data_IF_537970253621
#
_entry.id   IF_537970253621
#
_cell.length_a   1.000
_cell.length_b   1.000
_cell.length_c   1.000
_cell.angle_alpha   90.00
_cell.angle_beta   90.00
_cell.angle_gamma   90.00
#
_symmetry.space_group_name_H-M   'P 1'
#
loop_
_entity.id
_entity.type
_entity.pdbx_description
1 polymer ?
#
# COMPACT_ATOMS: atom_id res chain seq x y z
N UNK A 1 23.95 -9.73 -53.52
CA UNK A 1 24.03 -9.75 -51.84
C UNK A 1 24.14 -8.89 -50.78
N UNK A 2 24.87 -8.08 -51.69
CA UNK A 2 24.70 -6.97 -50.30
C UNK A 2 23.23 -6.07 -49.94
N UNK A 3 22.39 -5.91 -50.75
CA UNK A 3 21.39 -5.31 -50.61
C UNK A 3 20.47 -5.91 -49.96
N UNK A 4 20.44 -7.48 -49.65
CA UNK A 4 20.25 -8.45 -49.20
C UNK A 4 20.04 -8.51 -47.35
N UNK A 5 21.13 -8.31 -46.95
CA UNK A 5 21.78 -8.41 -45.93
C UNK A 5 21.55 -6.44 -45.45
N UNK A 6 21.88 -5.64 -45.94
CA UNK A 6 21.54 -4.14 -45.33
C UNK A 6 20.00 -3.87 -45.36
N UNK A 7 18.75 -4.41 -46.21
CA UNK A 7 17.62 -5.04 -45.39
C UNK A 7 17.29 -5.57 -44.14
N UNK A 8 18.03 -6.51 -44.19
CA UNK A 8 17.96 -7.35 -42.94
C UNK A 8 18.38 -6.66 -41.94
N UNK A 9 19.77 -5.51 -41.94
CA UNK A 9 20.17 -5.46 -40.50
C UNK A 9 18.85 -4.03 -40.21
N UNK A 10 18.78 -3.30 -41.51
CA UNK A 10 17.61 -2.61 -41.10
C UNK A 10 16.04 -2.99 -40.52
N UNK A 11 16.01 -4.03 -40.82
CA UNK A 11 14.54 -4.58 -39.72
C UNK A 11 14.71 -5.16 -38.48
N UNK A 12 16.29 -6.03 -38.33
CA UNK A 12 16.55 -6.03 -37.15
C UNK A 12 17.00 -4.85 -36.06
N UNK A 13 17.27 -3.73 -36.76
CA UNK A 13 17.49 -2.66 -35.94
C UNK A 13 15.99 -1.83 -35.18
N UNK A 14 15.17 -1.97 -36.10
CA UNK A 14 14.01 -1.77 -35.55
C UNK A 14 13.13 -2.17 -34.55
N UNK A 15 13.48 -3.62 -34.30
CA UNK A 15 12.76 -4.04 -33.79
C UNK A 15 13.44 -4.37 -32.27
N UNK A 16 14.74 -3.77 -32.41
CA UNK A 16 15.37 -3.19 -30.75
C UNK A 16 14.74 -2.14 -30.26
N UNK A 17 14.37 -1.09 -31.20
CA UNK A 17 13.96 0.76 -30.90
C UNK A 17 12.57 0.14 -29.96
N UNK A 18 11.94 -0.88 -30.55
CA UNK A 18 9.97 -1.48 -29.99
C UNK A 18 10.22 -1.58 -28.82
N UNK A 19 11.30 -1.93 -28.31
CA UNK A 19 10.90 -1.64 -26.30
C UNK A 19 11.18 -0.85 -25.77
N UNK A 20 10.38 0.21 -26.52
CA UNK A 20 9.93 1.29 -26.21
C UNK A 20 9.65 1.20 -24.13
N UNK A 21 10.61 1.95 -23.20
CA UNK A 21 9.92 2.16 -22.45
C UNK A 21 8.52 1.98 -22.00
N UNK A 22 7.92 1.25 -21.22
CA UNK A 22 7.26 1.52 -20.28
C UNK A 22 7.90 2.20 -19.22
N UNK A 23 8.53 3.06 -18.95
CA UNK A 23 9.15 3.87 -18.04
C UNK A 23 8.14 5.00 -18.23
N UNK A 24 7.31 4.71 -16.88
CA UNK A 24 6.00 5.10 -15.97
C UNK A 24 7.26 6.42 -15.49
N UNK A 25 6.99 7.73 -16.17
CA UNK A 25 7.64 8.55 -15.46
C UNK A 25 6.86 8.70 -13.74
N UNK A 26 7.28 7.82 -13.32
CA UNK A 26 7.11 8.02 -11.67
C UNK A 26 8.64 9.63 -11.57
N UNK A 27 7.49 10.35 -11.53
CA UNK A 27 8.46 11.43 -11.52
C UNK A 27 8.37 11.42 -9.65
N UNK A 28 9.69 10.66 -9.31
CA UNK A 28 10.34 10.45 -8.38
C UNK A 28 10.56 12.30 -7.43
N UNK A 29 9.32 12.84 -7.48
CA UNK A 29 9.16 14.41 -6.43
C UNK A 29 8.54 13.99 -5.51
N UNK A 30 9.34 13.05 -4.72
CA UNK A 30 9.01 12.53 -3.18
C UNK A 30 9.37 13.89 -2.15
N UNK A 31 8.99 14.81 -2.90
CA UNK A 31 8.12 16.08 -1.81
C UNK A 31 6.87 15.62 -1.14
N UNK A 32 7.27 15.45 0.21
CA UNK A 32 6.89 14.66 1.14
C UNK A 32 5.47 16.15 1.77
N UNK A 33 5.01 15.90 0.28
CA UNK A 33 3.20 16.29 0.28
C UNK A 33 2.91 15.91 1.78
N UNK A 34 2.75 16.93 3.01
CA UNK A 34 2.43 16.66 3.85
C UNK A 34 0.84 16.38 4.24
N UNK A 35 0.53 14.83 4.48
CA UNK A 35 -1.32 14.67 3.57
C UNK A 35 -1.54 15.41 5.40
N UNK A 36 -2.78 16.26 5.19
CA UNK A 36 -3.34 16.59 6.16
C UNK A 36 -3.57 15.24 7.46
N UNK A 37 -3.06 15.27 8.74
CA UNK A 37 -3.84 14.94 9.76
C UNK A 37 -4.92 13.87 9.67
N UNK A 38 -5.74 14.94 9.37
CA UNK A 38 -7.62 14.37 9.27
C UNK A 38 -7.65 13.31 7.95
N UNK A 39 -7.19 13.44 6.93
CA UNK A 39 -6.66 12.71 5.57
C UNK A 39 -6.71 11.16 6.58
N UNK A 40 -5.04 11.35 6.72
CA UNK A 40 -3.90 10.10 7.70
C UNK A 40 -5.21 9.39 8.18
N UNK A 41 -6.06 10.36 9.47
CA UNK A 41 -7.06 9.48 10.85
C UNK A 41 -8.27 9.21 9.45
N UNK A 42 -8.78 9.39 8.72
CA UNK A 42 -10.08 9.12 7.67
C UNK A 42 -9.47 7.35 7.12
N UNK A 43 -8.51 7.59 6.53
CA UNK A 43 -8.13 6.48 5.85
C UNK A 43 -7.89 5.36 6.92
N UNK A 44 -7.29 5.65 8.43
CA UNK A 44 -6.61 4.34 8.76
C UNK A 44 -8.03 3.96 9.76
N UNK A 45 -8.95 4.93 10.15
CA UNK A 45 -10.50 4.59 10.43
C UNK A 45 -11.25 3.16 9.24
N UNK A 46 -11.68 3.88 8.16
CA UNK A 46 -11.84 2.92 6.53
C UNK A 46 -11.26 1.60 6.43
N UNK A 47 -10.20 1.82 6.56
CA UNK A 47 -9.15 0.02 6.09
C UNK A 47 -9.32 -0.39 7.68
N UNK A 48 -9.27 0.31 8.66
CA UNK A 48 -9.31 -0.96 9.90
C UNK A 48 -10.90 -1.32 9.48
N UNK A 49 -11.99 -0.85 9.33
CA UNK A 49 -13.40 -1.58 9.08
C UNK A 49 -13.14 -2.86 8.38
N UNK A 50 -12.03 -2.46 7.22
CA UNK A 50 -12.18 -3.47 5.84
C UNK A 50 -11.16 -4.19 6.51
N UNK A 51 -10.55 -4.63 7.49
CA UNK A 51 -9.47 -5.11 8.12
C UNK A 51 -10.20 -5.69 9.07
N UNK A 52 -11.46 -5.78 9.35
CA UNK A 52 -12.17 -6.39 9.86
C UNK A 52 -13.30 -7.49 10.01
N UNK A 53 -13.41 -7.18 8.43
CA UNK A 53 -14.43 -8.23 7.77
C UNK A 53 -13.76 -9.06 6.97
N UNK A 54 -12.01 -9.23 7.43
CA UNK A 54 -10.96 -10.52 7.37
C UNK A 54 -10.61 -10.86 8.15
N UNK A 55 -10.12 -10.34 9.32
CA UNK A 55 -9.69 -10.65 10.55
C UNK A 55 -9.70 -9.97 11.78
N UNK A 56 -10.70 -11.02 12.11
CA UNK A 56 -11.41 -10.95 13.28
C UNK A 56 -10.46 -10.35 14.76
N UNK A 57 -10.98 -9.21 15.39
CA UNK A 57 -10.65 -8.82 16.79
C UNK A 57 -10.20 -10.24 17.64
N UNK A 58 -9.66 -10.06 18.98
CA UNK A 58 -9.80 -10.97 19.55
C UNK A 58 -8.89 -12.01 19.93
N UNK A 59 -8.51 -12.71 18.07
CA UNK A 59 -7.58 -14.12 18.15
C UNK A 59 -6.13 -13.73 17.87
N UNK A 60 -5.74 -12.66 18.09
CA UNK A 60 -4.27 -11.93 17.34
C UNK A 60 -4.10 -10.71 17.99
N UNK A 61 -3.27 -10.26 18.00
CA UNK A 61 -2.44 -9.23 18.09
C UNK A 61 -1.77 -8.36 16.71
N UNK A 62 -1.89 -7.02 16.44
CA UNK A 62 -1.54 -6.46 15.05
C UNK A 62 0.10 -6.12 15.63
N UNK A 63 0.84 -6.45 15.04
CA UNK A 63 1.68 -5.74 14.81
C UNK A 63 2.74 -5.15 13.88
N UNK A 64 2.53 -3.63 14.65
CA UNK A 64 3.08 -2.36 13.24
C UNK A 64 4.48 -2.05 13.18
N UNK A 65 5.24 -2.73 13.37
CA UNK A 65 6.95 -2.60 13.57
C UNK A 65 6.93 -1.42 14.48
N UNK A 66 8.40 -0.96 14.14
CA UNK A 66 9.10 -0.09 14.78
C UNK A 66 8.73 1.36 14.67
N UNK A 67 8.37 1.58 13.37
CA UNK A 67 8.11 3.04 12.76
C UNK A 67 6.93 3.70 13.51
N UNK A 68 7.69 5.04 14.01
CA UNK A 68 6.63 6.22 14.28
C UNK A 68 6.32 6.95 13.09
N UNK A 69 5.32 7.33 12.68
CA UNK A 69 4.85 7.92 11.30
C UNK A 69 3.02 8.00 11.50
N UNK A 70 2.82 9.35 11.31
CA UNK A 70 1.09 9.61 11.55
C UNK A 70 0.40 8.77 10.92
N UNK A 71 1.31 7.81 9.69
CA UNK A 71 -0.26 6.96 9.56
C UNK A 71 -0.09 5.67 10.72
N UNK A 72 1.17 5.54 10.98
CA UNK A 72 1.44 4.22 12.00
C UNK A 72 0.31 4.69 13.17
N UNK A 73 0.69 5.66 14.06
CA UNK A 73 -0.12 5.98 14.79
C UNK A 73 -1.91 5.93 14.75
N UNK A 74 -1.91 6.78 14.12
CA UNK A 74 -3.43 6.77 13.61
C UNK A 74 -4.02 5.44 13.17
N UNK A 75 -3.54 3.98 12.96
CA UNK A 75 -3.73 2.67 12.57
C UNK A 75 -3.41 2.12 13.75
N UNK A 76 -2.75 2.39 14.75
CA UNK A 76 -2.70 1.84 16.40
C UNK A 76 -4.13 2.51 17.00
N UNK A 77 -4.46 3.68 16.75
CA UNK A 77 -5.59 4.02 17.39
C UNK A 77 -6.87 3.52 16.80
N UNK A 78 -6.80 3.78 15.85
CA UNK A 78 -7.91 2.91 14.66
C UNK A 78 -8.21 1.16 15.74
N UNK A 79 -6.88 0.85 14.97
CA UNK A 79 -6.73 -0.36 15.82
C UNK A 79 -7.78 -0.71 16.84
N UNK A 80 -6.94 -0.09 18.10
CA UNK A 80 -7.49 -0.30 19.08
C UNK A 80 -8.68 -0.11 19.42
N UNK A 81 -9.50 0.58 18.47
CA UNK A 81 -10.57 1.45 19.07
C UNK A 81 -11.90 0.22 18.07
N UNK A 82 -11.44 -0.41 17.27
CA UNK A 82 -11.55 -1.93 16.58
C UNK A 82 -11.35 -3.20 17.55
N UNK A 83 -10.96 -2.75 18.40
CA UNK A 83 -10.99 -3.93 19.35
C UNK A 83 -9.62 -5.12 19.45
N UNK A 84 -8.62 -4.88 18.54
CA UNK A 84 -7.83 -4.90 18.34
C UNK A 84 -6.40 -4.68 19.43
N UNK A 85 -5.16 -5.86 19.46
CA UNK A 85 -4.39 -5.90 20.80
C UNK A 85 -3.45 -5.50 19.61
N UNK A 86 -2.41 -3.84 19.96
CA UNK A 86 -1.60 -3.64 19.21
C UNK A 86 -0.24 -3.92 19.39
N UNK A 87 0.83 -4.27 19.04
CA UNK A 87 2.03 -4.17 19.37
C UNK A 87 3.27 -3.60 18.39
N UNK A 88 4.47 -3.27 18.94
CA UNK A 88 5.05 -2.46 18.02
C UNK A 88 6.23 -2.93 18.59
N UNK A 89 6.88 -3.78 17.09
CA UNK A 89 8.15 -4.33 16.34
C UNK A 89 8.70 -5.06 17.28
N UNK A 90 7.67 -6.46 18.19
CA UNK A 90 8.19 -7.43 18.99
C UNK A 90 8.88 -8.05 18.77
N UNK A 91 10.01 -8.61 18.58
CA UNK A 91 10.94 -9.67 18.09
C UNK A 91 10.06 -10.91 18.33
N UNK A 92 9.98 -11.97 17.09
CA UNK A 92 9.37 -13.00 17.07
C UNK A 92 9.02 -14.24 18.61
N UNK A 93 10.35 -14.25 18.83
CA UNK A 93 10.29 -14.71 20.28
C UNK A 93 9.81 -14.25 21.39
N UNK A 94 9.27 -12.70 21.56
CA UNK A 94 8.41 -12.02 22.65
C UNK A 94 7.34 -11.76 22.14
N UNK A 95 6.60 -12.09 21.08
CA UNK A 95 5.36 -12.09 21.01
C UNK A 95 4.84 -13.67 21.54
N UNK A 96 3.44 -13.04 22.10
CA UNK A 96 2.46 -14.18 22.69
C UNK A 96 1.43 -14.34 22.06
N UNK A 97 0.84 -15.68 22.14
CA UNK A 97 -0.11 -15.94 20.95
C UNK A 97 0.32 -15.37 19.38
N UNK A 98 -0.93 -15.65 18.78
CA UNK A 98 -1.11 -14.93 17.06
C UNK A 98 -0.95 -13.91 16.83
N UNK A 99 0.02 -13.35 16.25
CA UNK A 99 0.44 -12.16 15.99
C UNK A 99 0.62 -11.87 14.38
N UNK A 100 -0.15 -11.02 13.74
CA UNK A 100 -0.52 -10.72 12.97
C UNK A 100 0.37 -9.39 12.23
N UNK A 101 1.60 -9.62 11.61
CA UNK A 101 2.68 -8.45 11.05
C UNK A 101 1.85 -8.06 10.10
N UNK A 102 1.67 -6.56 9.90
CA UNK A 102 0.92 -5.62 9.34
C UNK A 102 1.77 -4.67 8.45
N UNK A 103 1.92 -4.47 7.52
CA UNK A 103 2.82 -3.54 6.80
C UNK A 103 1.45 -2.61 6.35
N UNK A 104 1.52 -1.08 6.24
CA UNK A 104 0.79 -0.08 5.84
C UNK A 104 1.69 0.59 4.95
N UNK A 105 1.44 1.33 4.31
CA UNK A 105 1.93 2.35 3.33
C UNK A 105 0.51 3.35 2.22
N UNK A 106 0.75 4.56 2.58
CA UNK A 106 -0.34 5.56 1.50
C UNK A 106 0.89 5.90 0.51
N UNK A 107 0.43 6.13 -0.88
CA UNK A 107 0.90 6.64 -2.14
C UNK A 107 0.47 7.40 -2.72
N UNK A 108 0.53 8.69 -3.14
CA UNK A 108 0.02 9.65 -4.24
C UNK A 108 -0.50 8.16 -5.24
N UNK A 109 -1.66 8.36 -5.76
CA UNK A 109 -1.62 8.07 -7.20
C UNK A 109 -2.73 8.49 -8.25
N UNK A 110 -2.46 9.21 -9.19
CA UNK A 110 -3.51 9.78 -9.89
C UNK A 110 -4.35 10.78 -9.87
N UNK A 111 -3.42 11.67 -8.54
CA UNK A 111 -4.78 12.71 -7.97
C UNK A 111 -5.41 12.11 -6.67
N UNK A 112 -5.36 10.82 -6.23
CA UNK A 112 -5.89 10.05 -5.30
C UNK A 112 -4.70 10.22 -4.72
N UNK A 113 -5.36 9.38 -3.08
CA UNK A 113 -4.00 8.00 -1.98
C UNK A 113 -4.36 6.95 -2.18
N UNK A 114 -3.36 5.69 -2.45
CA UNK A 114 -3.51 4.09 -2.94
C UNK A 114 -3.39 4.34 -1.29
N UNK A 115 -4.23 3.61 -0.70
CA UNK A 115 -3.54 3.08 0.85
C UNK A 115 -3.29 1.67 0.99
N UNK A 116 -2.35 0.51 1.19
CA UNK A 116 -2.48 -0.46 1.11
C UNK A 116 -2.22 -1.10 2.48
N UNK A 117 -3.05 -2.02 3.48
CA UNK A 117 -2.48 -3.12 4.42
C UNK A 117 -2.16 -4.15 4.11
N UNK A 118 -0.96 -4.56 4.30
CA UNK A 118 -0.35 -6.57 4.22
C UNK A 118 0.01 -6.89 5.06
N UNK A 119 -0.23 -7.93 5.18
CA UNK A 119 -0.11 -9.29 5.48
C UNK A 119 0.95 -10.00 4.88
N UNK A 120 1.61 -11.26 5.69
CA UNK A 120 2.41 -12.74 4.86
C UNK A 120 1.09 -13.10 3.73
N UNK A 121 0.21 -13.66 4.09
CA UNK A 121 -0.89 -13.95 3.19
C UNK A 121 -1.35 -13.09 2.46
N UNK A 122 -2.25 -11.52 2.32
CA UNK A 122 -2.86 -11.12 1.97
C UNK A 122 -2.25 -9.61 1.74
N UNK A 123 -2.74 -8.64 0.89
CA UNK A 123 -2.62 -7.35 0.81
C UNK A 123 -4.13 -7.15 0.43
N UNK A 124 -4.79 -5.87 1.52
CA UNK A 124 -5.48 -5.50 0.93
C UNK A 124 -5.29 -3.51 0.73
N UNK A 125 -6.29 -3.12 -0.27
CA UNK A 125 -6.35 -1.42 -0.96
C UNK A 125 -7.07 -1.31 -2.00
N UNK A 126 -7.33 0.46 -1.35
CA UNK A 126 -8.43 1.52 -1.78
C UNK A 126 -7.94 2.66 -2.22
N UNK A 127 -8.22 2.68 -3.10
CA UNK A 127 -7.80 4.26 -3.75
C UNK A 127 -8.78 5.51 -2.57
N UNK A 128 -8.04 6.71 -2.16
CA UNK A 128 -9.35 7.90 -1.51
C UNK A 128 -9.07 9.09 -2.12
N UNK A 129 -9.87 10.08 -2.62
CA UNK A 129 -10.00 11.35 -2.73
C UNK A 129 -9.72 11.68 -1.59
N UNK A 130 -8.75 12.71 -1.81
CA UNK A 130 -8.81 14.40 -0.71
C UNK A 130 -9.91 14.60 -0.53
N UNK A 131 -10.94 14.98 0.48
CA UNK A 131 -11.69 16.53 0.52
C UNK A 131 -11.75 17.25 1.74
N UNK A 132 -12.51 18.15 2.01
CA UNK A 132 -11.92 19.43 3.06
C UNK A 132 -12.66 18.43 4.24
N UNK A 133 -13.17 17.26 4.74
CA UNK A 133 -12.98 16.81 5.97
C UNK A 133 -12.30 15.49 6.25
N UNK A 134 -10.76 15.45 5.48
CA UNK A 134 -10.04 14.46 5.15
C UNK A 134 -10.25 13.37 4.40
N UNK A 135 -10.55 11.78 4.16
CA UNK A 135 -10.48 11.29 2.78
C UNK A 135 -11.43 10.42 2.86
N UNK A 136 -12.22 10.08 1.59
CA UNK A 136 -13.40 9.38 1.11
C UNK A 136 -12.95 8.40 0.10
N UNK A 137 -13.43 7.26 0.54
CA UNK A 137 -13.02 5.81 -0.17
C UNK A 137 -13.08 6.40 -2.05
N UNK A 138 -12.44 6.35 -3.17
CA UNK A 138 -12.56 6.96 -4.31
C UNK A 138 -12.71 5.17 -5.01
N UNK A 139 -12.51 4.28 -4.23
CA UNK A 139 -12.78 3.00 -5.07
C UNK A 139 -13.38 1.84 -4.02
N UNK A 140 -14.17 0.32 -5.22
CA UNK A 140 -14.36 -0.62 -3.73
C UNK A 140 -12.54 -0.94 -3.37
N UNK A 141 -13.16 -1.97 -2.53
CA UNK A 141 -11.54 -2.58 -2.01
C UNK A 141 -10.99 -3.72 -2.68
N UNK A 142 -10.03 -4.10 -2.48
CA UNK A 142 -9.58 -5.01 -3.66
C UNK A 142 -8.42 -6.04 -2.42
N UNK A 143 -8.60 -7.13 -2.55
CA UNK A 143 -7.77 -8.07 -1.80
C UNK A 143 -6.76 -8.83 -2.70
N UNK A 144 -5.90 -8.82 -2.80
CA UNK A 144 -4.72 -9.98 -3.21
C UNK A 144 -4.55 -10.76 -2.51
N UNK A 145 -5.00 -12.13 -2.24
CA UNK A 145 -4.41 -13.60 -1.89
C UNK A 145 -3.18 -14.16 -2.29
N UNK A 146 -2.25 -14.45 -1.20
CA UNK A 146 -0.35 -15.07 -1.99
C UNK A 146 -1.09 -16.44 -1.35
N UNK A 147 -0.73 -17.60 -2.58
CA UNK A 147 -1.29 -18.63 -2.50
C UNK A 147 0.59 -19.69 -2.15
#
# INVERSE_FOLDING_TARGET
>A
MAALLLRRLLVSGFALLALSACQTAGSDDRSKLSIPQSVVQSIAIDMTSRFGEHFQPGTTQVDLGLENSPLANALAEALTRGGYAVVRGKPADQRQGKTLELAYHIHPHEGQILATLSTRESSLSRAYEISGEGAKPASSFSILRRG
#
